data_IF_348321485737
#
_entry.id   IF_348321485737
#
_cell.length_a   1.000
_cell.length_b   1.000
_cell.length_c   1.000
_cell.angle_alpha   90.00
_cell.angle_beta   90.00
_cell.angle_gamma   90.00
#
_symmetry.space_group_name_H-M   'P 1'
#
loop_
_entity.id
_entity.type
_entity.pdbx_description
1 polymer ?
#
# COMPACT_ATOMS: atom_id res chain seq x y z
N UNK A 1 -3.66 -13.42 -7.40
CA UNK A 1 -4.69 -12.71 -6.83
C UNK A 1 -5.70 -13.85 -5.77
N UNK A 2 -5.90 -14.80 -6.16
CA UNK A 2 -6.10 -15.85 -5.47
C UNK A 2 -5.78 -16.08 -3.97
N UNK A 3 -4.48 -15.85 -3.66
CA UNK A 3 -4.08 -16.25 -2.05
C UNK A 3 -4.69 -15.42 -1.23
N UNK A 4 -4.97 -13.71 -1.91
CA UNK A 4 -5.74 -12.64 -0.79
C UNK A 4 -7.49 -13.12 -0.88
N UNK A 5 -7.95 -13.59 -2.22
CA UNK A 5 -9.32 -13.72 -1.97
C UNK A 5 -9.32 -15.08 -0.90
N UNK A 6 -8.47 -15.97 -0.98
CA UNK A 6 -8.79 -16.56 0.43
C UNK A 6 -8.62 -16.12 1.78
N UNK A 7 -7.14 -15.63 1.45
CA UNK A 7 -6.56 -15.04 3.25
C UNK A 7 -7.67 -13.83 3.76
N UNK A 8 -8.91 -13.10 2.70
CA UNK A 8 -9.66 -12.34 3.36
C UNK A 8 -11.14 -13.10 3.72
N UNK A 9 -11.61 -14.31 3.20
CA UNK A 9 -12.49 -14.50 3.55
C UNK A 9 -12.23 -15.36 4.99
N UNK A 10 -10.86 -15.57 5.45
CA UNK A 10 -10.44 -16.29 6.06
C UNK A 10 -9.20 -15.27 7.69
N UNK A 11 -10.23 -13.65 7.63
CA UNK A 11 -9.80 -12.76 8.27
C UNK A 11 -8.16 -12.84 8.42
N UNK A 12 -7.46 -12.75 7.51
CA UNK A 12 -5.85 -12.65 7.31
C UNK A 12 -5.64 -12.01 5.92
N UNK A 13 -4.00 -11.68 5.80
CA UNK A 13 -3.73 -10.68 4.99
C UNK A 13 -2.40 -11.31 4.16
N UNK A 14 -1.89 -11.67 3.48
CA UNK A 14 -0.78 -12.22 2.86
C UNK A 14 -0.31 -10.85 1.86
N UNK A 15 0.87 -10.70 2.48
CA UNK A 15 2.03 -10.15 1.72
C UNK A 15 3.27 -10.85 0.97
N UNK A 16 3.73 -10.62 -0.37
CA UNK A 16 4.75 -11.05 -0.93
C UNK A 16 6.05 -10.20 -0.33
N UNK A 17 6.97 -10.45 0.52
CA UNK A 17 7.92 -9.76 0.88
C UNK A 17 9.32 -9.79 0.14
N UNK A 18 9.96 -10.87 -0.19
CA UNK A 18 10.54 -11.45 -1.09
C UNK A 18 10.61 -11.89 -2.52
N UNK A 19 11.38 -11.85 -3.53
CA UNK A 19 11.10 -12.43 -4.64
C UNK A 19 12.48 -12.37 -5.52
N UNK A 20 12.99 -13.38 -6.49
CA UNK A 20 14.09 -13.46 -6.65
C UNK A 20 12.79 -14.48 -7.95
N UNK A 21 12.83 -14.35 -9.38
CA UNK A 21 12.39 -14.82 -10.80
C UNK A 21 14.02 -15.38 -11.33
N UNK A 22 13.69 -16.17 -11.55
CA UNK A 22 15.15 -16.50 -12.81
C UNK A 22 14.49 -17.42 -13.77
N UNK A 23 14.44 -17.14 -15.05
CA UNK A 23 14.19 -18.36 -15.89
C UNK A 23 15.20 -19.51 -15.97
N UNK A 24 14.77 -20.60 -16.00
CA UNK A 24 16.01 -21.76 -16.31
C UNK A 24 16.44 -21.65 -14.88
N UNK A 25 16.12 -21.52 -13.83
CA UNK A 25 17.05 -21.17 -12.54
C UNK A 25 16.09 -21.29 -11.58
N UNK A 26 16.49 -21.58 -10.13
CA UNK A 26 15.69 -21.42 -8.70
C UNK A 26 14.84 -20.15 -9.39
N UNK A 27 13.76 -19.99 -8.82
CA UNK A 27 13.02 -19.31 -8.43
C UNK A 27 12.36 -18.92 -7.73
N UNK A 28 11.77 -18.19 -6.86
CA UNK A 28 11.42 -17.98 -5.24
C UNK A 28 10.50 -16.93 -4.76
N UNK A 29 9.26 -17.13 -3.78
CA UNK A 29 8.66 -15.87 -3.40
C UNK A 29 8.70 -16.16 -1.99
N UNK A 30 8.92 -15.33 -1.23
CA UNK A 30 8.35 -15.28 0.19
C UNK A 30 7.47 -14.90 0.72
N UNK A 31 5.87 -15.67 0.53
CA UNK A 31 5.02 -15.06 1.31
C UNK A 31 5.14 -15.11 2.96
N UNK A 32 4.56 -13.67 3.38
CA UNK A 32 4.13 -13.53 4.92
C UNK A 32 3.12 -13.36 5.38
N UNK A 33 2.92 -13.27 6.75
CA UNK A 33 1.73 -11.92 7.31
C UNK A 33 1.47 -10.51 7.00
N UNK A 34 0.54 -10.33 6.54
CA UNK A 34 0.65 -8.52 6.30
C UNK A 34 0.96 -7.77 7.98
N UNK A 35 1.17 -8.42 8.90
CA UNK A 35 1.16 -7.97 10.45
C UNK A 35 2.96 -8.66 10.77
N UNK A 36 3.60 -9.15 9.92
CA UNK A 36 5.02 -9.10 9.93
C UNK A 36 5.75 -8.90 10.63
N UNK A 37 6.53 -9.46 11.95
CA UNK A 37 7.89 -8.64 12.32
C UNK A 37 7.46 -7.64 13.08
N UNK A 38 8.59 -6.93 13.91
CA UNK A 38 8.20 -5.85 14.90
C UNK A 38 8.25 -4.16 14.00
N UNK A 39 7.49 -3.40 14.35
CA UNK A 39 7.79 -2.14 14.58
C UNK A 39 9.50 -1.87 14.63
N UNK A 40 9.68 -1.48 13.51
CA UNK A 40 10.79 -0.58 13.11
C UNK A 40 11.25 0.83 14.25
N UNK A 41 12.43 0.76 14.69
CA UNK A 41 12.40 2.44 15.44
C UNK A 41 12.49 3.63 14.35
N UNK A 42 11.96 4.42 15.09
CA UNK A 42 12.01 6.02 14.50
C UNK A 42 13.21 6.57 13.92
N UNK A 43 13.41 6.93 13.10
CA UNK A 43 14.96 7.79 12.92
C UNK A 43 14.61 8.93 12.88
N UNK A 44 13.64 9.79 13.08
CA UNK A 44 13.31 11.12 13.38
C UNK A 44 13.35 11.69 14.71
N UNK A 45 12.87 12.69 15.12
CA UNK A 45 13.24 13.29 16.40
C UNK A 45 11.97 13.15 17.83
N UNK A 46 11.40 12.09 17.14
CA UNK A 46 10.16 11.54 18.32
C UNK A 46 9.14 12.15 18.63
N UNK A 47 9.09 13.39 17.85
CA UNK A 47 8.04 14.01 17.95
C UNK A 47 6.31 13.52 17.67
N UNK A 48 6.38 12.69 16.97
CA UNK A 48 4.97 11.87 17.14
C UNK A 48 5.50 10.17 17.01
N UNK A 49 4.49 9.41 17.92
CA UNK A 49 4.59 8.34 18.05
C UNK A 49 4.18 7.36 16.18
N UNK A 50 4.66 7.22 16.38
CA UNK A 50 4.78 6.07 15.18
C UNK A 50 3.98 4.79 14.93
N UNK A 51 2.39 5.01 14.94
CA UNK A 51 1.59 3.77 14.81
C UNK A 51 2.23 2.58 13.61
N UNK A 52 2.56 1.10 14.11
CA UNK A 52 2.59 0.33 12.83
C UNK A 52 1.41 -1.03 13.17
N UNK A 53 0.91 -1.54 12.12
CA UNK A 53 -0.01 -2.63 12.40
C UNK A 53 0.85 -3.93 12.79
N UNK A 54 2.23 -3.88 12.49
CA UNK A 54 2.96 -4.86 12.71
C UNK A 54 2.96 -5.69 14.39
N UNK A 55 2.65 -7.07 14.48
CA UNK A 55 2.43 -7.25 15.67
C UNK A 55 3.14 -8.41 16.05
N UNK A 56 4.40 -8.22 15.61
CA UNK A 56 5.82 -9.09 16.18
C UNK A 56 4.98 -10.57 15.06
N UNK A 57 4.49 -10.82 14.39
CA UNK A 57 4.08 -11.69 13.89
C UNK A 57 5.05 -12.64 12.99
N UNK A 58 5.45 -14.16 12.87
CA UNK A 58 6.93 -14.44 11.92
C UNK A 58 6.14 -15.49 10.99
N UNK A 59 4.80 -15.50 10.80
CA UNK A 59 4.27 -16.69 9.97
C UNK A 59 4.76 -15.98 8.70
N UNK A 60 5.09 -17.03 7.47
CA UNK A 60 5.65 -16.89 6.76
C UNK A 60 6.20 -18.32 6.10
N UNK A 61 5.84 -18.51 4.36
CA UNK A 61 5.59 -19.42 3.71
C UNK A 61 6.72 -19.41 2.38
N UNK A 62 7.21 -20.41 1.56
CA UNK A 62 8.18 -20.00 0.80
C UNK A 62 7.29 -20.89 -0.63
N UNK A 63 6.83 -20.17 -1.67
CA UNK A 63 7.06 -20.70 -2.69
C UNK A 63 8.13 -20.82 -3.57
N UNK A 64 8.65 -21.96 -4.30
CA UNK A 64 9.67 -22.03 -5.03
C UNK A 64 9.70 -22.82 -6.34
N UNK A 65 10.10 -22.45 -7.61
CA UNK A 65 10.09 -23.26 -8.57
C UNK A 65 11.73 -23.65 -9.00
N UNK A 66 11.72 -25.06 -9.03
CA UNK A 66 13.43 -25.68 -9.40
C UNK A 66 13.10 -26.48 -10.72
N UNK A 67 14.39 -26.13 -11.36
CA UNK A 67 14.70 -26.64 -13.06
C UNK A 67 14.54 -28.14 -12.27
N UNK A 68 15.43 -28.49 -11.38
CA UNK A 68 14.95 -29.71 -11.29
C UNK A 68 13.21 -30.46 -11.31
N UNK A 69 12.85 -29.99 -10.59
CA UNK A 69 11.22 -30.28 -10.88
C UNK A 69 10.05 -29.81 -12.16
N UNK A 70 10.69 -29.14 -13.45
CA UNK A 70 10.40 -29.04 -14.21
C UNK A 70 10.10 -27.34 -14.19
N UNK A 71 10.36 -26.62 -13.31
CA UNK A 71 9.91 -25.32 -12.70
C UNK A 71 8.75 -25.34 -12.31
N UNK A 72 8.24 -25.83 -11.75
CA UNK A 72 6.71 -26.26 -11.18
C UNK A 72 6.67 -25.61 -9.82
N UNK A 73 5.84 -24.97 -9.57
CA UNK A 73 6.19 -23.80 -7.91
C UNK A 73 4.98 -24.75 -7.13
N UNK A 74 6.44 -24.78 -5.91
CA UNK A 74 5.80 -25.47 -4.55
C UNK A 74 5.80 -24.70 -3.57
N UNK A 75 5.05 -24.95 -2.79
CA UNK A 75 4.74 -24.36 -1.36
C UNK A 75 5.50 -25.50 -0.41
N UNK A 76 6.65 -24.45 0.69
CA UNK A 76 7.63 -25.16 1.23
C UNK A 76 7.66 -24.45 2.59
N UNK A 77 7.44 -25.01 3.90
CA UNK A 77 7.37 -24.09 5.48
C UNK A 77 9.25 -23.92 5.43
N UNK A 78 9.17 -23.04 5.91
CA UNK A 78 10.84 -22.86 6.77
C UNK A 78 11.29 -24.06 7.89
N UNK A 79 11.99 -24.20 7.65
CA UNK A 79 12.61 -25.26 9.07
C UNK A 79 12.56 -24.84 10.13
N UNK A 80 12.41 -23.53 10.48
CA UNK A 80 11.90 -23.11 11.91
C UNK A 80 10.50 -23.15 11.96
N UNK A 81 10.13 -23.53 13.25
CA UNK A 81 8.68 -23.90 13.25
C UNK A 81 7.54 -22.42 13.81
N UNK A 82 8.61 -21.52 14.41
CA UNK A 82 8.11 -20.32 14.48
C UNK A 82 7.11 -19.35 13.33
N UNK A 83 7.75 -20.17 11.68
CA UNK A 83 7.07 -19.40 10.61
C UNK A 83 5.85 -20.40 10.43
N UNK A 84 5.79 -21.05 10.80
CA UNK A 84 3.96 -21.96 10.37
C UNK A 84 2.84 -21.68 11.37
N UNK A 85 2.90 -20.26 12.52
CA UNK A 85 1.69 -20.06 13.10
C UNK A 85 1.64 -18.50 13.52
N UNK A 86 0.80 -17.76 13.32
CA UNK A 86 0.49 -16.62 13.80
C UNK A 86 0.42 -16.42 15.25
N UNK A 87 0.64 -15.30 15.78
CA UNK A 87 0.95 -14.62 16.75
C UNK A 87 -0.53 -14.03 17.41
N UNK A 88 -1.49 -14.20 16.22
CA UNK A 88 -2.86 -13.32 16.42
C UNK A 88 -3.80 -13.97 15.55
N UNK A 89 -5.28 -13.60 16.43
CA UNK A 89 -6.48 -13.95 15.58
C UNK A 89 -6.72 -13.39 14.79
N UNK A 90 -7.32 -13.93 13.94
CA UNK A 90 -8.26 -13.41 12.51
C UNK A 90 -9.23 -12.02 12.49
N UNK A 91 -8.87 -11.26 11.95
CA UNK A 91 -9.52 -9.72 12.13
C UNK A 91 -10.72 -9.96 11.28
N UNK A 92 -11.96 -9.68 11.96
CA UNK A 92 -13.03 -9.66 11.84
C UNK A 92 -14.00 -9.11 10.66
N UNK A 93 -12.85 -7.85 10.40
CA UNK A 93 -13.16 -6.59 9.02
C UNK A 93 -11.83 -6.60 8.04
N UNK A 94 -12.51 -7.07 7.00
CA UNK A 94 -11.22 -7.33 5.58
C UNK A 94 -10.73 -5.74 5.46
N UNK A 95 -11.37 -4.33 6.29
CA UNK A 95 -10.52 -3.42 6.33
C UNK A 95 -9.27 -2.95 6.92
N UNK A 96 -9.19 -3.91 8.11
CA UNK A 96 -7.81 -3.81 8.60
C UNK A 96 -6.61 -4.69 7.96
N UNK A 97 -6.50 -4.76 7.17
CA UNK A 97 -5.68 -5.32 6.32
C UNK A 97 -5.33 -4.67 5.01
N UNK A 98 -4.54 -3.96 4.58
CA UNK A 98 -4.06 -3.02 3.30
C UNK A 98 -3.97 -3.50 1.94
N UNK A 99 -3.72 -4.80 2.01
CA UNK A 99 -3.67 -5.71 0.72
C UNK A 99 -5.14 -6.01 0.25
N UNK A 100 -6.31 -5.78 1.29
CA UNK A 100 -7.31 -6.36 0.61
C UNK A 100 -8.11 -5.13 0.53
N UNK A 101 -7.62 -3.41 0.54
CA UNK A 101 -8.46 -2.38 0.64
C UNK A 101 -7.56 -1.50 -1.04
N UNK A 102 -6.93 -2.11 -1.44
CA UNK A 102 -6.18 -1.54 -2.83
C UNK A 102 -7.53 -1.75 -3.83
N UNK A 103 -7.85 -0.55 -3.86
CA UNK A 103 -8.62 0.24 -5.22
C UNK A 103 -7.91 -0.62 -6.60
N UNK A 104 -9.37 -1.20 -7.31
CA UNK A 104 -8.97 -1.81 -8.38
C UNK A 104 -9.04 -0.59 -9.25
N UNK A 105 -8.76 -0.86 -10.66
CA UNK A 105 -8.88 0.13 -11.62
C UNK A 105 -9.78 0.80 -12.01
N UNK A 106 -11.05 -0.08 -11.94
CA UNK A 106 -12.74 0.12 -12.18
C UNK A 106 -13.35 1.56 -10.77
N UNK A 107 -12.42 1.04 -9.77
CA UNK A 107 -12.79 1.84 -8.52
C UNK A 107 -12.03 3.17 -8.81
N UNK A 108 -10.69 3.08 -9.20
CA UNK A 108 -10.00 4.05 -9.09
C UNK A 108 -10.56 4.87 -10.22
N UNK A 109 -10.55 4.67 -11.71
CA UNK A 109 -11.74 5.11 -12.33
C UNK A 109 -12.79 6.22 -11.73
N UNK A 110 -13.58 5.71 -10.81
CA UNK A 110 -14.92 6.29 -10.35
C UNK A 110 -14.20 7.28 -9.80
N UNK A 111 -13.21 7.05 -8.54
CA UNK A 111 -12.61 8.07 -7.78
C UNK A 111 -11.82 9.39 -8.89
N UNK A 112 -11.09 8.93 -9.93
CA UNK A 112 -10.40 9.99 -11.07
C UNK A 112 -11.87 10.88 -10.95
N UNK A 113 -12.87 10.57 -11.73
CA UNK A 113 -13.91 10.95 -12.37
C UNK A 113 -14.43 11.89 -11.32
N UNK A 114 -14.85 11.32 -10.30
CA UNK A 114 -15.43 12.33 -8.94
C UNK A 114 -15.05 13.04 -8.37
N UNK A 115 -13.29 12.48 -8.69
CA UNK A 115 -12.50 13.86 -7.79
C UNK A 115 -12.52 15.63 -9.04
N UNK A 116 -12.76 15.14 -9.64
CA UNK A 116 -13.30 16.42 -10.87
C UNK A 116 -14.50 17.20 -10.31
N UNK A 117 -15.60 17.23 -9.69
CA UNK A 117 -15.99 18.14 -9.09
C UNK A 117 -15.34 18.77 -7.50
N UNK A 118 -15.71 20.32 -8.22
CA UNK A 118 -15.44 21.18 -7.21
C UNK A 118 -15.98 21.08 -5.73
N UNK A 119 -14.82 20.77 -4.78
CA UNK A 119 -15.56 20.84 -3.08
C UNK A 119 -16.20 19.55 -2.68
N UNK A 120 -15.89 18.10 -3.55
CA UNK A 120 -16.31 17.05 -3.06
C UNK A 120 -15.27 16.46 -1.87
N UNK A 121 -15.97 15.74 -1.04
CA UNK A 121 -15.19 15.30 -0.39
C UNK A 121 -14.93 13.82 0.03
N UNK A 122 -14.14 13.10 0.58
CA UNK A 122 -13.73 12.16 0.33
C UNK A 122 -14.89 10.98 0.79
N UNK A 123 -15.89 11.62 1.61
CA UNK A 123 -16.65 10.37 1.92
C UNK A 123 -18.02 10.42 0.98
N UNK A 124 -17.92 11.64 0.30
CA UNK A 124 -18.87 11.31 -0.89
C UNK A 124 -18.58 10.33 -1.47
N UNK A 125 -17.20 11.03 -2.06
CA UNK A 125 -16.43 9.52 -2.89
C UNK A 125 -17.12 8.38 -2.78
N UNK A 126 -16.82 7.80 -1.29
CA UNK A 126 -17.23 6.80 -0.61
C UNK A 126 -18.87 6.26 -1.08
N UNK A 127 -19.52 7.14 -0.69
CA UNK A 127 -20.59 6.89 -1.26
C UNK A 127 -20.96 6.44 -2.91
N UNK A 128 -20.65 7.18 -3.84
CA UNK A 128 -20.23 6.75 -5.08
C UNK A 128 -19.74 5.42 -5.10
N UNK A 129 -18.59 5.55 -4.63
CA UNK A 129 -17.82 3.94 -5.00
C UNK A 129 -18.57 2.83 -4.31
N UNK A 130 -19.15 3.00 -3.22
CA UNK A 130 -20.18 1.93 -2.88
C UNK A 130 -21.08 1.43 -3.89
N UNK A 131 -21.64 2.37 -4.14
CA UNK A 131 -23.18 2.81 -5.19
C UNK A 131 -22.48 1.53 -6.57
N UNK A 132 -21.65 1.81 -6.82
CA UNK A 132 -21.38 1.25 -7.94
C UNK A 132 -20.25 0.33 -7.89
N UNK A 133 -19.62 -0.37 -6.91
CA UNK A 133 -19.03 -1.59 -6.31
C UNK A 133 -19.14 -1.56 -4.61
N UNK A 134 -20.10 -2.41 -4.54
CA UNK A 134 -20.56 -2.85 -2.97
C UNK A 134 -19.77 -3.61 -2.17
N UNK A 135 -18.95 -4.21 -3.34
CA UNK A 135 -17.70 -5.33 -2.81
C UNK A 135 -16.59 -4.63 -2.49
N UNK A 136 -16.45 -3.44 -2.21
CA UNK A 136 -15.16 -2.81 -2.47
C UNK A 136 -14.94 -2.56 -0.81
N UNK A 137 -13.44 -2.60 -0.26
CA UNK A 137 -13.24 -2.43 0.95
C UNK A 137 -11.90 -1.12 0.53
N UNK A 138 -12.53 -0.19 1.25
CA UNK A 138 -11.76 0.83 2.03
C UNK A 138 -12.03 1.57 3.52
N UNK A 139 -11.30 2.44 3.33
CA UNK A 139 -11.30 3.55 4.30
C UNK A 139 -11.37 5.13 3.71
N UNK A 140 -11.87 6.03 3.88
CA UNK A 140 -12.02 7.49 3.73
C UNK A 140 -10.47 7.84 3.18
N UNK A 141 -9.03 7.24 4.38
CA UNK A 141 -7.83 7.61 4.35
C UNK A 141 -7.10 6.75 2.59
N UNK A 142 -8.04 6.05 2.26
CA UNK A 142 -7.41 5.22 0.59
C UNK A 142 -8.21 5.82 -0.38
N UNK A 143 -9.09 6.67 -0.43
CA UNK A 143 -9.92 7.37 -1.13
C UNK A 143 -8.55 9.12 -1.19
N UNK A 144 -8.37 9.08 0.03
CA UNK A 144 -7.46 10.55 -0.08
C UNK A 144 -5.75 9.96 -0.75
N UNK A 145 -5.38 9.11 -0.50
CA UNK A 145 -4.11 8.41 -0.88
C UNK A 145 -4.17 8.30 -2.36
N UNK A 146 -6.11 7.78 -3.17
CA UNK A 146 -5.57 7.43 -4.28
C UNK A 146 -5.93 8.81 -5.22
N UNK A 147 -6.34 10.09 -4.64
CA UNK A 147 -6.53 11.40 -5.05
C UNK A 147 -5.00 11.72 -5.29
N UNK A 148 -4.31 11.74 -4.07
CA UNK A 148 -3.21 12.29 -4.22
C UNK A 148 -2.00 11.64 -5.27
N UNK A 149 -2.06 10.41 -5.19
CA UNK A 149 -1.24 9.82 -6.26
C UNK A 149 -2.29 9.71 -8.08
N UNK A 150 -3.22 9.95 -8.36
CA UNK A 150 -3.70 10.41 -9.12
C UNK A 150 -3.14 12.13 -9.31
N UNK A 151 -3.37 13.08 -8.67
CA UNK A 151 -2.82 14.36 -8.94
C UNK A 151 -1.37 14.25 -9.29
N UNK A 152 -0.19 13.31 -8.57
CA UNK A 152 1.27 12.75 -9.23
C UNK A 152 1.34 12.71 -9.99
N UNK A 153 0.62 11.84 -10.90
CA UNK A 153 0.49 11.13 -11.76
C UNK A 153 0.32 12.05 -13.52
N UNK A 154 -0.38 12.70 -13.66
CA UNK A 154 -1.20 14.04 -13.90
C UNK A 154 -0.12 15.04 -13.92
N UNK A 155 0.88 15.31 -12.60
CA UNK A 155 1.75 16.09 -12.42
C UNK A 155 3.25 15.85 -12.67
N UNK A 156 2.86 14.49 -13.95
CA UNK A 156 4.20 14.05 -14.34
C UNK A 156 5.56 12.90 -13.21
N UNK A 157 4.86 12.65 -11.97
CA UNK A 157 5.60 12.18 -10.63
C UNK A 157 5.99 14.01 -9.72
N UNK A 158 5.82 14.42 -9.61
CA UNK A 158 6.34 15.32 -9.21
C UNK A 158 4.63 15.67 -7.91
N UNK A 159 5.09 16.22 -7.00
CA UNK A 159 4.11 16.74 -5.64
C UNK A 159 3.70 18.49 -6.32
N UNK A 160 2.38 18.90 -6.27
CA UNK A 160 2.21 20.09 -6.29
C UNK A 160 3.22 21.90 -6.62
N UNK A 161 3.73 21.52 -5.79
CA UNK A 161 4.88 22.97 -5.55
C UNK A 161 6.26 22.56 -6.43
N UNK A 162 6.64 21.29 -6.51
CA UNK A 162 7.36 20.63 -7.69
C UNK A 162 7.38 21.26 -8.78
N UNK A 163 5.81 20.59 -9.53
CA UNK A 163 5.18 20.60 -10.64
C UNK A 163 5.30 22.23 -10.95
N UNK A 164 4.87 23.61 -9.87
CA UNK A 164 4.94 24.52 -10.04
C UNK A 164 6.44 25.20 -10.19
N UNK A 165 7.33 24.79 -9.75
CA UNK A 165 8.75 25.15 -9.53
C UNK A 165 9.12 24.83 -11.03
N UNK A 166 9.07 23.63 -11.52
CA UNK A 166 9.48 22.89 -12.66
C UNK A 166 8.30 24.09 -14.12
N UNK A 167 7.62 24.23 -14.08
CA UNK A 167 6.62 24.92 -14.46
C UNK A 167 7.46 26.53 -14.77
N UNK A 168 7.49 26.94 -13.41
CA UNK A 168 8.65 28.61 -14.27
C UNK A 168 10.14 28.43 -14.64
N UNK A 169 10.86 27.10 -14.25
CA UNK A 169 12.16 26.86 -14.84
C UNK A 169 11.65 26.77 -16.81
N UNK A 170 10.78 25.92 -16.97
CA UNK A 170 10.45 25.33 -18.08
C UNK A 170 9.75 27.22 -19.01
N UNK A 171 9.29 28.14 -17.74
CA UNK A 171 8.83 29.53 -19.17
C UNK A 171 9.94 30.12 -18.95
N UNK A 172 10.77 29.57 -18.40
CA UNK A 172 11.77 30.86 -17.85
C UNK A 172 11.55 31.90 -16.50
N UNK A 173 10.10 31.69 -16.11
CA UNK A 173 10.09 32.56 -14.56
C UNK A 173 10.82 32.66 -13.99
N UNK A 174 11.78 34.03 -13.30
CA UNK A 174 12.65 34.15 -12.35
C UNK A 174 12.03 33.88 -11.25
N UNK A 175 12.04 32.78 -9.92
CA UNK A 175 11.76 33.04 -8.12
C UNK A 175 12.71 32.70 -7.51
N UNK A 176 12.66 33.26 -6.30
CA UNK A 176 13.74 32.93 -5.28
C UNK A 176 13.33 32.25 -4.33
N UNK A 177 13.99 30.82 -4.22
CA UNK A 177 13.17 29.85 -3.40
C UNK A 177 13.64 30.55 -1.91
N UNK A 178 13.04 30.73 -0.80
CA UNK A 178 13.56 30.65 0.46
C UNK A 178 12.75 30.33 0.80
N UNK A 179 13.39 29.55 2.30
CA UNK A 179 12.91 28.77 3.89
C UNK A 179 12.04 30.01 4.80
N UNK A 180 10.61 30.01 5.13
CA UNK A 180 9.99 30.69 5.80
C UNK A 180 11.01 30.83 7.02
N UNK A 181 11.59 32.28 7.24
CA UNK A 181 12.29 32.41 8.46
C UNK A 181 11.60 32.34 9.64
N UNK A 182 10.56 31.83 10.10
CA UNK A 182 9.38 31.90 10.64
C UNK A 182 8.39 30.46 10.55
N UNK A 183 8.30 29.54 11.31
CA UNK A 183 7.92 28.62 11.36
C UNK A 183 5.98 29.29 11.82
N UNK A 184 5.08 28.96 10.47
CA UNK A 184 3.80 29.58 10.76
C UNK A 184 2.79 28.86 11.96
N UNK A 185 3.57 27.90 12.28
CA UNK A 185 2.54 27.28 13.36
C UNK A 185 2.58 27.22 14.76
N UNK A 186 3.57 28.49 14.89
CA UNK A 186 3.57 29.72 16.30
C UNK A 186 1.89 30.31 16.10
N UNK A 187 1.04 29.52 16.55
CA UNK A 187 -0.55 30.17 17.38
C UNK A 187 -0.81 29.01 18.22
#
# INVERSE_FOLDING_TARGET
AEVNSFAKADGFGIIKANGVIRPGQRSRYVFQCDRYGTQRPGRGAGIRKRKSRKSGCQWKIVAEALPENGSQWTLRHFPNTKHHQHNHKPSADAAAHPVHRRLTSPVKAIVQSSSRRVGIRARDIGGIVRDHFPDSVYTQRDIYNARARINREHLGGYCSTAALIKLFDDKGIPYVAEWARTNPTAW
#
